data_IF_784441172976
#
_entry.id   IF_784441172976
#
_cell.length_a   1.000
_cell.length_b   1.000
_cell.length_c   1.000
_cell.angle_alpha   90.00
_cell.angle_beta   90.00
_cell.angle_gamma   90.00
#
_symmetry.space_group_name_H-M   'P 1'
#
loop_
_entity.id
_entity.type
_entity.pdbx_description
1 polymer ?
#
# COMPACT_ATOMS: atom_id res chain seq x y z
N UNK A 1 -0.34 3.58 13.12
CA UNK A 1 -1.41 4.48 12.63
C UNK A 1 -1.03 4.54 10.82
N UNK A 2 0.30 4.84 10.18
CA UNK A 2 0.01 4.73 8.66
C UNK A 2 0.00 3.36 8.21
N UNK A 3 -0.07 2.41 9.03
CA UNK A 3 0.32 1.08 8.53
C UNK A 3 -0.40 0.44 8.25
N UNK A 4 -1.26 0.02 7.65
CA UNK A 4 -2.02 -1.09 6.42
C UNK A 4 -1.40 -2.02 5.83
N UNK A 5 -0.84 -2.94 6.40
CA UNK A 5 -0.09 -4.14 5.61
C UNK A 5 -1.25 -5.23 5.54
N UNK A 6 -0.70 -6.15 4.39
CA UNK A 6 -1.69 -7.16 4.15
C UNK A 6 -0.78 -8.38 3.63
N UNK A 7 -0.53 -9.05 4.94
CA UNK A 7 0.61 -10.32 5.49
C UNK A 7 0.11 -11.67 4.56
N UNK A 8 -1.66 -11.40 4.84
CA UNK A 8 -2.62 -12.76 4.40
C UNK A 8 -2.82 -12.62 3.04
N UNK A 9 -3.33 -10.96 2.67
CA UNK A 9 -4.46 -11.09 1.24
C UNK A 9 -3.58 -9.82 0.18
N UNK A 10 -2.63 -10.58 0.08
CA UNK A 10 -1.53 -9.73 -1.21
C UNK A 10 -0.35 -9.10 -0.67
N UNK A 11 0.35 -9.12 -0.56
CA UNK A 11 1.39 -8.60 0.05
C UNK A 11 1.60 -7.26 0.08
N UNK A 12 1.05 -6.08 0.87
CA UNK A 12 1.53 -4.64 0.10
C UNK A 12 1.12 -3.67 1.35
N UNK A 13 2.02 -2.61 1.44
CA UNK A 13 1.66 -1.64 2.40
C UNK A 13 1.58 -0.17 1.93
N UNK A 14 0.09 0.44 1.60
CA UNK A 14 -0.38 1.55 0.83
C UNK A 14 0.51 2.95 1.47
N UNK A 15 0.96 2.80 2.37
CA UNK A 15 2.27 4.02 2.53
C UNK A 15 3.45 3.21 3.55
N UNK A 16 4.81 3.31 2.53
CA UNK A 16 5.95 3.38 3.11
C UNK A 16 6.37 5.01 3.18
N UNK A 17 7.20 5.23 3.88
CA UNK A 17 7.73 6.75 4.28
C UNK A 17 9.15 6.83 3.65
N UNK A 18 9.95 5.55 3.00
CA UNK A 18 11.06 5.42 2.15
C UNK A 18 10.46 6.17 0.81
N UNK A 19 9.31 6.38 -0.21
CA UNK A 19 8.84 6.74 -0.99
C UNK A 19 8.83 8.21 -1.15
N UNK A 20 9.11 8.92 -0.33
CA UNK A 20 9.04 10.26 0.23
C UNK A 20 10.63 10.64 -0.42
N UNK A 21 11.18 11.77 -1.12
CA UNK A 21 11.94 11.94 -1.61
C UNK A 21 12.94 10.74 -2.33
N UNK A 22 12.14 9.60 -2.99
CA UNK A 22 13.03 8.61 -3.50
C UNK A 22 13.69 9.75 -4.87
N UNK A 23 14.58 8.69 -5.20
CA UNK A 23 15.71 8.60 -6.02
C UNK A 23 14.79 9.25 -7.53
N UNK A 24 15.18 9.64 -8.59
CA UNK A 24 14.41 9.82 -9.66
C UNK A 24 15.37 9.88 -10.42
N UNK A 25 14.59 9.40 -11.70
CA UNK A 25 15.21 8.94 -12.89
C UNK A 25 15.12 10.14 -13.87
N UNK A 26 16.10 10.35 -15.20
CA UNK A 26 16.12 10.96 -16.06
C UNK A 26 14.92 10.26 -16.89
N UNK A 27 14.21 10.51 -17.57
CA UNK A 27 13.38 10.29 -18.61
C UNK A 27 14.28 10.35 -20.11
N UNK A 28 14.52 9.75 -21.46
CA UNK A 28 15.03 10.05 -22.48
C UNK A 28 14.21 11.19 -22.76
N UNK A 29 13.13 11.52 -22.90
CA UNK A 29 12.43 12.27 -23.52
C UNK A 29 12.21 13.67 -22.92
N UNK A 30 12.87 13.85 -22.28
CA UNK A 30 13.74 14.96 -21.17
C UNK A 30 14.79 15.77 -22.14
N UNK A 31 15.29 14.92 -23.36
CA UNK A 31 17.12 15.24 -23.52
C UNK A 31 16.00 15.51 -25.70
N UNK A 32 16.96 16.40 -25.96
CA UNK A 32 17.16 16.44 -27.39
C UNK A 32 18.23 15.55 -28.11
N UNK A 33 18.44 15.57 -29.21
CA UNK A 33 19.34 14.97 -30.36
C UNK A 33 20.72 15.90 -29.79
N UNK A 34 21.65 14.62 -29.45
CA UNK A 34 23.14 14.74 -28.76
C UNK A 34 23.33 15.58 -27.89
N UNK A 35 21.84 15.55 -27.16
CA UNK A 35 22.48 16.16 -25.48
C UNK A 35 22.79 14.99 -24.52
N UNK A 36 23.04 15.16 -23.83
CA UNK A 36 24.02 14.13 -22.23
C UNK A 36 23.86 15.23 -21.21
N UNK A 37 23.05 14.30 -19.96
CA UNK A 37 23.11 14.54 -18.78
C UNK A 37 24.18 14.49 -18.42
N UNK A 38 24.85 15.23 -17.58
CA UNK A 38 26.54 15.15 -17.20
C UNK A 38 26.58 15.04 -15.50
N UNK A 39 25.73 15.98 -14.78
CA UNK A 39 25.48 16.17 -13.53
C UNK A 39 24.27 16.68 -13.38
N UNK A 40 23.88 15.78 -12.33
CA UNK A 40 22.68 15.78 -11.00
C UNK A 40 22.69 15.36 -10.09
N UNK A 41 21.86 15.89 -8.80
CA UNK A 41 21.58 15.02 -7.82
C UNK A 41 20.30 14.44 -7.76
N UNK A 42 20.22 12.86 -8.15
CA UNK A 42 19.28 12.36 -7.93
C UNK A 42 18.30 12.04 -7.07
N UNK A 43 19.10 12.68 -5.67
CA UNK A 43 17.96 12.45 -4.25
C UNK A 43 17.52 13.61 -4.23
N UNK A 44 15.98 13.85 -4.14
CA UNK A 44 15.03 15.28 -4.19
C UNK A 44 15.39 15.61 -2.51
N UNK A 45 15.62 17.32 -2.37
CA UNK A 45 16.02 17.49 -0.99
C UNK A 45 14.54 17.45 -0.42
N UNK A 46 14.72 17.05 0.61
CA UNK A 46 13.57 17.15 1.52
C UNK A 46 13.01 18.53 2.40
N UNK A 47 12.38 19.64 1.89
CA UNK A 47 12.42 21.20 2.63
C UNK A 47 11.47 21.26 3.67
N UNK A 48 10.56 19.96 3.87
CA UNK A 48 9.67 19.88 5.10
C UNK A 48 8.98 18.54 5.06
N UNK A 49 8.57 18.47 6.81
CA UNK A 49 8.24 17.28 7.29
C UNK A 49 7.29 17.36 8.42
N UNK A 50 5.79 17.33 8.12
CA UNK A 50 4.98 17.50 9.33
C UNK A 50 3.99 16.08 9.62
N UNK A 51 4.41 15.74 10.88
CA UNK A 51 3.33 14.11 10.98
C UNK A 51 2.83 15.05 12.73
N UNK A 52 1.39 14.74 12.04
CA UNK A 52 0.49 14.91 13.61
C UNK A 52 -0.10 13.50 13.50
N UNK A 53 -0.11 12.83 15.00
CA UNK A 53 -1.09 11.81 15.41
C UNK A 53 -0.88 11.84 16.94
N UNK A 54 -2.51 11.78 17.11
CA UNK A 54 -3.07 11.39 18.49
C UNK A 54 -4.43 10.33 18.15
N UNK A 55 -4.86 9.71 19.50
CA UNK A 55 -5.83 9.20 19.45
C UNK A 55 -7.11 9.60 20.65
N UNK A 56 -8.38 10.23 20.14
CA UNK A 56 -8.88 10.65 20.64
C UNK A 56 -9.34 9.85 22.19
N UNK A 57 -10.04 10.52 22.94
CA UNK A 57 -10.94 9.45 24.16
C UNK A 57 -12.35 8.28 23.13
N UNK A 58 -12.66 9.23 22.12
CA UNK A 58 -13.37 8.03 21.99
C UNK A 58 -12.79 6.97 21.03
N UNK A 59 -11.58 6.66 20.80
CA UNK A 59 -10.72 5.73 20.49
C UNK A 59 -10.68 5.60 18.89
N UNK A 60 -10.83 7.38 18.59
CA UNK A 60 -10.82 7.59 16.94
C UNK A 60 -9.01 7.70 16.68
N UNK A 61 -8.35 7.49 16.22
CA UNK A 61 -6.79 7.33 16.32
C UNK A 61 -6.93 8.35 14.14
N UNK A 62 -5.76 9.68 14.71
CA UNK A 62 -5.82 10.19 13.57
C UNK A 62 -4.36 10.38 13.04
N UNK A 63 -4.19 9.98 11.80
CA UNK A 63 -2.85 10.52 11.67
C UNK A 63 -2.57 11.31 10.17
N UNK A 64 -1.78 12.41 10.47
CA UNK A 64 -1.71 13.20 9.23
C UNK A 64 0.12 13.42 9.14
N UNK A 65 0.31 13.26 7.91
CA UNK A 65 1.70 13.45 7.50
C UNK A 65 1.61 14.23 6.12
N UNK A 66 2.51 15.24 6.11
CA UNK A 66 2.63 16.18 5.10
C UNK A 66 4.52 16.25 4.49
N UNK A 67 4.49 16.50 3.54
CA UNK A 67 6.10 15.94 3.13
C UNK A 67 5.98 16.79 1.90
N UNK A 68 7.46 17.73 1.91
CA UNK A 68 7.00 18.45 0.34
C UNK A 68 9.05 18.37 0.25
N UNK A 69 9.36 18.03 -0.70
CA UNK A 69 10.36 18.08 -1.71
C UNK A 69 10.87 19.29 -2.98
N UNK A 70 12.09 19.83 -2.77
CA UNK A 70 12.74 20.43 -3.58
C UNK A 70 12.68 19.79 -5.33
N UNK A 71 12.93 20.82 -6.26
CA UNK A 71 12.49 20.12 -7.85
C UNK A 71 14.29 20.16 -7.31
N UNK A 72 13.94 18.77 -8.50
CA UNK A 72 15.23 18.41 -8.71
C UNK A 72 15.65 19.01 -10.74
N UNK A 73 16.86 19.94 -10.26
CA UNK A 73 17.66 20.29 -11.88
C UNK A 73 18.67 19.11 -12.41
N UNK A 74 18.82 19.09 -13.41
CA UNK A 74 19.98 18.66 -14.45
C UNK A 74 20.54 19.43 -14.95
N UNK A 75 22.05 19.25 -15.36
CA UNK A 75 22.71 20.02 -16.55
C UNK A 75 22.87 19.31 -17.46
N UNK A 76 22.26 19.48 -18.36
CA UNK A 76 22.24 19.22 -19.97
C UNK A 76 23.59 19.74 -20.33
N UNK A 77 23.89 18.81 -21.53
CA UNK A 77 24.96 19.68 -21.81
C UNK A 77 24.97 18.86 -23.74
N UNK A 78 24.87 19.46 -24.92
CA UNK A 78 24.85 19.49 -25.64
C UNK A 78 25.97 18.95 -26.50
N UNK A 79 26.38 18.09 -26.90
CA UNK A 79 27.67 17.18 -27.37
C UNK A 79 28.27 17.62 -29.24
N UNK A 80 27.43 18.42 -29.80
CA UNK A 80 27.05 18.82 -30.95
C UNK A 80 28.42 20.67 -30.85
N UNK A 81 27.40 21.34 -30.16
CA UNK A 81 27.16 22.87 -29.73
C UNK A 81 28.08 22.93 -28.40
N UNK A 82 28.50 21.99 -27.79
CA UNK A 82 29.27 22.38 -26.34
C UNK A 82 27.98 22.85 -25.37
N UNK A 83 27.10 23.50 -25.49
CA UNK A 83 26.00 24.42 -24.86
C UNK A 83 25.60 23.67 -23.66
N UNK A 84 25.22 24.16 -23.16
CA UNK A 84 24.58 24.18 -21.16
C UNK A 84 23.68 24.58 -21.05
N UNK A 85 22.34 23.23 -21.02
CA UNK A 85 21.45 24.06 -20.25
C UNK A 85 20.68 23.03 -18.29
N UNK A 86 19.98 24.03 -18.09
CA UNK A 86 19.12 23.56 -16.80
C UNK A 86 17.81 23.03 -17.39
N UNK A 87 17.81 21.58 -17.03
CA UNK A 87 16.47 21.20 -17.13
C UNK A 87 15.92 20.08 -15.77
N UNK A 88 14.60 20.59 -15.51
CA UNK A 88 13.95 20.41 -14.61
C UNK A 88 13.32 18.87 -14.66
N UNK A 89 14.18 17.51 -14.21
CA UNK A 89 13.49 16.18 -13.91
C UNK A 89 12.93 15.93 -13.11
N UNK A 90 12.12 16.83 -12.00
CA UNK A 90 11.42 16.32 -11.46
C UNK A 90 10.84 17.96 -10.61
N UNK A 91 9.72 18.57 -10.67
CA UNK A 91 9.49 19.71 -9.91
C UNK A 91 9.34 19.48 -8.33
N UNK A 92 9.17 20.64 -7.59
CA UNK A 92 8.05 20.07 -6.57
C UNK A 92 7.59 19.61 -6.11
N UNK A 93 7.56 18.57 -4.97
CA UNK A 93 6.11 17.54 -5.16
C UNK A 93 6.33 17.58 -3.71
N UNK A 94 4.55 17.36 -3.49
CA UNK A 94 3.91 17.56 -2.21
C UNK A 94 3.42 16.03 -1.62
N UNK A 95 3.64 15.83 -1.20
CA UNK A 95 3.09 14.33 -0.23
C UNK A 95 2.70 14.34 0.81
N UNK A 96 1.16 13.88 0.73
CA UNK A 96 0.22 14.07 1.68
C UNK A 96 -0.18 12.54 2.05
N UNK A 97 -0.35 12.07 3.41
CA UNK A 97 -0.84 11.43 4.01
C UNK A 97 -2.13 11.21 4.98
N UNK A 98 -3.10 10.92 4.99
CA UNK A 98 -4.13 11.20 5.78
C UNK A 98 -4.74 9.70 6.55
N UNK A 99 -4.49 8.95 7.68
CA UNK A 99 -5.40 7.96 8.15
C UNK A 99 -6.08 8.16 9.26
N UNK A 100 -7.28 7.65 9.74
CA UNK A 100 -8.21 7.49 10.56
C UNK A 100 -8.42 6.05 10.84
N UNK A 101 -8.56 5.72 11.96
CA UNK A 101 -9.04 4.44 12.46
C UNK A 101 -9.87 4.74 13.93
N UNK A 102 -11.27 4.23 13.40
CA UNK A 102 -12.18 4.03 14.45
C UNK A 102 -12.72 2.78 15.28
N UNK A 103 -11.87 2.28 16.20
CA UNK A 103 -12.42 1.76 17.28
C UNK A 103 -13.90 1.44 17.61
N UNK A 104 -14.47 0.37 17.02
CA UNK A 104 -15.79 0.48 17.24
C UNK A 104 -16.85 -1.19 17.47
N UNK A 105 -17.59 -1.79 18.04
CA UNK A 105 -18.03 -3.10 18.39
C UNK A 105 -17.73 -3.29 19.83
N UNK A 106 -16.46 -3.37 19.65
CA UNK A 106 -15.79 -4.00 20.97
C UNK A 106 -14.06 -3.71 21.12
N UNK A 107 -13.57 -4.30 21.79
CA UNK A 107 -12.16 -3.74 22.16
C UNK A 107 -10.75 -4.28 20.62
N UNK A 108 -11.64 -5.20 19.90
CA UNK A 108 -10.66 -5.65 18.80
C UNK A 108 -11.56 -5.42 17.63
N UNK A 109 -12.37 -4.84 17.42
CA UNK A 109 -13.23 -4.64 16.16
C UNK A 109 -12.59 -2.40 16.07
N UNK A 110 -12.61 -2.81 14.39
CA UNK A 110 -11.89 -1.43 13.58
C UNK A 110 -12.70 -1.32 12.46
N UNK A 111 -12.57 0.29 12.31
CA UNK A 111 -12.98 0.43 10.59
C UNK A 111 -11.42 1.39 10.45
N UNK A 112 -10.90 1.57 9.28
CA UNK A 112 -9.73 2.44 8.92
C UNK A 112 -10.18 2.84 7.64
N UNK A 113 -9.64 3.73 7.46
CA UNK A 113 -9.52 4.86 6.27
C UNK A 113 -8.19 5.33 5.98
N UNK A 114 -7.62 5.34 4.87
CA UNK A 114 -6.41 5.48 4.74
C UNK A 114 -5.85 6.10 3.37
N UNK A 115 -5.31 7.36 3.21
CA UNK A 115 -5.25 8.23 1.94
C UNK A 115 -4.01 8.20 1.65
N UNK A 116 -3.17 8.68 0.40
CA UNK A 116 -2.45 8.75 -0.01
C UNK A 116 -2.27 9.94 -1.47
N UNK A 117 -0.97 10.78 -1.26
CA UNK A 117 -1.39 11.67 -2.29
C UNK A 117 0.09 12.19 -2.66
N UNK A 118 0.65 12.18 -4.08
CA UNK A 118 1.54 12.90 -4.68
C UNK A 118 1.47 13.61 -5.56
N UNK A 119 2.07 14.90 -5.55
CA UNK A 119 1.01 15.74 -6.25
C UNK A 119 2.54 17.01 -6.24
N UNK A 120 3.19 16.90 -8.15
CA UNK A 120 4.05 17.78 -8.72
C UNK A 120 3.15 18.76 -8.62
N UNK A 121 4.28 19.89 -9.14
CA UNK A 121 3.85 21.48 -9.70
C UNK A 121 3.21 21.38 -10.97
N UNK A 122 3.05 20.09 -11.36
CA UNK A 122 3.29 19.32 -13.34
C UNK A 122 1.62 18.89 -12.82
N UNK A 123 1.46 18.12 -11.97
CA UNK A 123 -0.16 17.66 -11.72
C UNK A 123 0.22 16.44 -10.68
N UNK A 124 -1.12 15.62 -10.40
CA UNK A 124 -1.07 14.61 -9.77
C UNK A 124 0.22 13.42 -10.18
N UNK A 125 0.48 13.02 -9.42
CA UNK A 125 1.40 11.93 -9.76
C UNK A 125 1.01 10.14 -8.80
N UNK A 126 0.33 10.25 -8.16
CA UNK A 126 -0.73 9.04 -7.39
C UNK A 126 -1.13 9.61 -6.68
N UNK A 127 -2.63 8.66 -6.35
CA UNK A 127 -3.76 8.92 -5.18
C UNK A 127 -4.40 7.39 -4.95
N UNK A 128 -3.94 7.37 -3.98
CA UNK A 128 -4.34 5.89 -3.44
C UNK A 128 -5.63 6.28 -2.47
N UNK A 129 -6.30 5.25 -1.98
CA UNK A 129 -7.50 5.28 -0.98
C UNK A 129 -7.04 3.86 -0.27
N UNK A 130 -7.51 3.66 1.07
CA UNK A 130 -7.59 2.48 1.08
C UNK A 130 -8.83 2.31 2.47
N UNK A 131 -9.64 1.10 2.41
CA UNK A 131 -10.75 0.68 3.28
C UNK A 131 -10.03 -0.46 4.08
N UNK A 132 -10.33 -0.38 5.57
CA UNK A 132 -10.11 -1.51 5.85
C UNK A 132 -11.53 -2.05 7.38
N UNK A 133 -11.68 -2.85 7.09
CA UNK A 133 -12.58 -3.33 8.36
C UNK A 133 -12.12 -5.12 8.93
N UNK A 134 -11.78 -4.55 9.97
CA UNK A 134 -11.75 -5.65 10.57
C UNK A 134 -12.74 -6.03 12.24
N UNK A 135 -13.18 -6.99 11.74
CA UNK A 135 -14.10 -6.80 13.01
C UNK A 135 -13.70 -8.22 13.77
N UNK A 136 -14.61 -8.68 14.86
CA UNK A 136 -14.55 -9.63 16.02
C UNK A 136 -15.70 -9.66 16.27
N UNK A 137 -16.29 -10.59 17.09
CA UNK A 137 -17.27 -11.50 18.09
C UNK A 137 -16.60 -10.41 19.39
N UNK A 138 -17.51 -10.16 20.33
CA UNK A 138 -16.91 -9.87 21.60
C UNK A 138 -16.54 -10.76 22.37
N UNK A 139 -16.03 -12.16 22.19
CA UNK A 139 -15.42 -13.57 22.67
C UNK A 139 -13.88 -13.39 22.16
N UNK A 140 -14.00 -12.68 20.25
CA UNK A 140 -12.40 -12.78 20.18
C UNK A 140 -12.52 -14.30 19.61
N UNK A 141 -13.88 -15.33 19.50
CA UNK A 141 -13.63 -16.16 18.44
C UNK A 141 -13.46 -15.92 17.20
N UNK A 142 -14.41 -15.40 16.80
CA UNK A 142 -14.52 -15.30 15.32
C UNK A 142 -13.77 -14.11 14.86
N UNK A 143 -13.79 -14.23 13.70
CA UNK A 143 -13.22 -12.56 12.98
C UNK A 143 -13.61 -12.74 11.40
N UNK A 144 -13.80 -11.54 10.60
CA UNK A 144 -14.53 -10.99 9.76
C UNK A 144 -13.79 -9.98 8.90
N UNK A 145 -12.71 -9.63 7.73
CA UNK A 145 -12.03 -8.93 7.54
C UNK A 145 -11.93 -8.56 5.94
N UNK A 146 -12.12 -7.36 5.96
CA UNK A 146 -12.73 -6.46 4.79
C UNK A 146 -11.40 -5.88 3.95
N UNK A 147 -10.70 -5.70 3.05
CA UNK A 147 -9.87 -4.64 2.61
C UNK A 147 -10.31 -4.34 1.08
N UNK A 148 -10.83 -2.93 0.97
CA UNK A 148 -10.51 -2.40 -0.07
C UNK A 148 -10.02 -1.54 -0.57
N UNK A 149 -9.11 -1.50 -1.60
CA UNK A 149 -7.95 -0.24 -2.30
C UNK A 149 -8.61 0.44 -3.29
N UNK A 150 -8.30 1.67 -3.65
CA UNK A 150 -8.45 1.97 -4.94
C UNK A 150 -7.12 3.32 -5.38
N UNK A 151 -7.06 2.94 -6.70
CA UNK A 151 -5.69 3.69 -7.05
C UNK A 151 -5.88 4.50 -8.17
N UNK A 152 -5.83 6.21 -8.66
CA UNK A 152 -5.29 7.02 -9.36
C UNK A 152 -4.63 7.22 -9.87
N UNK A 153 -4.33 7.31 -11.11
CA UNK A 153 -2.66 7.81 -11.79
C UNK A 153 -2.97 8.41 -12.99
N UNK A 154 -2.15 9.37 -13.35
CA UNK A 154 -2.18 10.47 -14.46
C UNK A 154 -1.99 10.46 -15.82
N UNK A 155 -1.63 8.97 -16.32
CA UNK A 155 -1.49 8.45 -17.51
C UNK A 155 -2.27 8.62 -18.34
N UNK A 156 -1.41 8.79 -19.95
CA UNK A 156 -2.47 8.69 -20.96
C UNK A 156 -3.19 7.35 -21.44
N UNK A 157 -4.57 7.29 -20.88
CA UNK A 157 -4.55 5.84 -20.60
C UNK A 157 -4.85 5.62 -19.15
N UNK A 158 -5.12 6.23 -18.49
CA UNK A 158 -5.74 6.23 -16.99
C UNK A 158 -6.99 5.85 -16.13
N UNK A 159 -6.68 4.17 -16.30
CA UNK A 159 -7.94 3.57 -15.59
C UNK A 159 -7.58 3.31 -13.92
N UNK A 160 -8.60 4.01 -13.53
CA UNK A 160 -8.66 4.06 -11.93
C UNK A 160 -8.52 2.51 -11.85
N UNK A 161 -7.95 1.54 -10.45
CA UNK A 161 -7.69 0.41 -10.60
C UNK A 161 -7.92 0.13 -9.27
N UNK A 162 -8.14 -1.22 -8.66
CA UNK A 162 -8.74 -1.81 -7.72
C UNK A 162 -7.78 -2.46 -7.21
N UNK A 163 -7.93 -3.16 -5.60
CA UNK A 163 -7.74 -4.51 -5.23
C UNK A 163 -8.61 -4.33 -3.76
N UNK A 164 -9.08 -6.27 -3.84
CA UNK A 164 -9.76 -6.36 -2.70
C UNK A 164 -9.41 -7.64 -2.37
N UNK A 165 -9.82 -7.28 -0.87
CA UNK A 165 -9.63 -8.91 -0.17
C UNK A 165 -10.65 -8.98 1.33
N UNK A 166 -11.16 -9.89 1.39
CA UNK A 166 -12.00 -10.31 2.58
C UNK A 166 -11.37 -12.11 3.27
N UNK A 167 -11.64 -12.41 4.27
CA UNK A 167 -11.56 -13.12 5.31
C UNK A 167 -12.53 -13.26 6.33
N UNK A 168 -12.38 -14.73 6.40
CA UNK A 168 -13.15 -15.41 7.34
C UNK A 168 -13.13 -16.07 8.31
N UNK A 169 -12.61 -16.49 9.47
CA UNK A 169 -12.11 -16.79 10.52
C UNK A 169 -12.86 -17.64 11.48
N UNK A 170 -12.54 -18.56 11.87
CA UNK A 170 -12.76 -19.13 13.29
C UNK A 170 -10.95 -19.12 13.82
N UNK A 171 -10.97 -18.62 15.10
CA UNK A 171 -9.67 -18.15 15.87
C UNK A 171 -9.46 -19.26 17.28
N UNK A 172 -10.65 -19.97 17.89
CA UNK A 172 -10.38 -19.95 19.12
C UNK A 172 -11.16 -21.89 19.03
N UNK A 173 -10.65 -22.33 19.86
CA UNK A 173 -11.19 -23.87 19.99
C UNK A 173 -10.82 -25.05 19.24
N UNK A 174 -11.21 -26.10 19.16
CA UNK A 174 -10.53 -27.45 18.83
C UNK A 174 -10.62 -27.26 17.34
N UNK A 175 -11.89 -26.60 16.97
CA UNK A 175 -12.40 -26.76 15.41
C UNK A 175 -11.54 -25.18 14.66
N UNK A 176 -10.90 -24.90 13.62
CA UNK A 176 -10.56 -23.62 13.07
C UNK A 176 -10.49 -23.62 11.91
N UNK A 177 -11.32 -22.46 11.12
CA UNK A 177 -11.16 -22.48 9.56
C UNK A 177 -10.98 -20.78 9.46
N UNK A 178 -10.23 -20.45 7.92
CA UNK A 178 -10.23 -19.89 7.37
C UNK A 178 -10.19 -19.75 6.10
N UNK A 179 -11.38 -18.93 5.84
CA UNK A 179 -11.42 -18.97 4.34
C UNK A 179 -11.09 -17.03 3.52
N UNK A 180 -10.42 -17.03 2.91
CA UNK A 180 -10.30 -15.83 2.29
C UNK A 180 -9.87 -15.75 0.27
N UNK A 181 -9.97 -14.84 0.32
CA UNK A 181 -10.14 -14.60 -1.23
C UNK A 181 -9.24 -12.92 -1.35
N UNK A 182 -8.56 -12.50 -2.24
CA UNK A 182 -8.25 -11.50 -2.55
C UNK A 182 -7.70 -10.95 -3.97
N UNK A 183 -8.25 -9.97 -4.75
CA UNK A 183 -8.22 -10.40 -6.44
C UNK A 183 -7.57 -8.61 -6.46
N UNK A 184 -6.83 -8.54 -7.76
CA UNK A 184 -6.24 -7.29 -7.91
C UNK A 184 -6.82 -6.91 -9.35
N UNK A 185 -7.06 -5.57 -10.06
CA UNK A 185 -6.99 -5.37 -11.39
C UNK A 185 -5.78 -5.00 -12.07
N UNK A 186 -5.72 -4.99 -13.22
CA UNK A 186 -4.60 -4.87 -14.07
C UNK A 186 -3.74 -3.53 -14.04
N UNK A 187 -4.87 -2.47 -13.65
CA UNK A 187 -4.41 -1.18 -13.64
C UNK A 187 -4.30 -0.50 -12.36
N UNK A 188 -4.63 -1.10 -11.44
CA UNK A 188 -4.46 -1.18 -9.87
C UNK A 188 -2.52 -0.94 -9.71
N UNK A 189 -2.01 0.47 -9.18
CA UNK A 189 -1.09 1.34 -8.86
C UNK A 189 -0.71 2.09 -7.58
N UNK A 190 -0.06 1.50 -6.62
CA UNK A 190 -0.03 2.10 -5.73
C UNK A 190 1.64 2.86 -4.79
N UNK A 191 2.10 2.56 -6.21
CA UNK A 191 3.73 2.20 -5.50
C UNK A 191 4.53 4.06 -5.40
N UNK A 192 3.55 5.07 -5.95
CA UNK A 192 4.03 6.60 -5.58
C UNK A 192 4.19 6.67 -4.38
N UNK A 193 3.51 6.16 -3.11
CA UNK A 193 3.91 5.81 -2.02
C UNK A 193 3.41 5.10 -0.72
N UNK A 194 3.40 3.72 -1.79
CA UNK A 194 3.12 2.51 -1.09
C UNK A 194 4.27 1.80 -1.96
N UNK A 195 3.74 0.34 -2.00
CA UNK A 195 4.68 -0.84 -2.56
C UNK A 195 3.44 -1.72 -2.42
N UNK A 196 2.85 -2.45 -3.63
CA UNK A 196 2.64 -3.73 -4.76
C UNK A 196 2.66 -4.11 -5.63
N UNK A 197 3.22 -4.90 -6.07
CA UNK A 197 3.66 -5.83 -7.49
C UNK A 197 2.83 -6.53 -7.85
N UNK A 198 1.59 -6.84 -7.48
CA UNK A 198 0.90 -7.99 -7.99
C UNK A 198 -0.01 -6.94 -9.35
N UNK A 199 -0.60 -7.31 -10.53
CA UNK A 199 -1.18 -7.08 -11.32
C UNK A 199 -2.22 -8.27 -11.64
N UNK A 200 -3.77 -8.18 -12.25
CA UNK A 200 -4.64 -8.84 -12.79
C UNK A 200 -4.46 -10.39 -11.87
N UNK A 201 -4.45 -10.01 -10.69
CA UNK A 201 -4.24 -11.47 -10.54
C UNK A 201 -5.40 -11.69 -8.96
N UNK A 202 -5.20 -13.07 -8.81
CA UNK A 202 -6.58 -13.48 -7.56
C UNK A 202 -5.90 -14.71 -7.08
N UNK A 203 -6.81 -14.73 -5.87
CA UNK A 203 -5.98 -15.92 -4.89
C UNK A 203 -7.58 -16.46 -4.31
N UNK A 204 -7.77 -17.21 -4.25
CA UNK A 204 -8.60 -18.03 -2.81
C UNK A 204 -7.70 -18.66 -2.22
N UNK A 205 -7.84 -18.92 -0.60
CA UNK A 205 -7.52 -19.90 0.23
C UNK A 205 -8.34 -20.20 1.35
N UNK A 206 -8.24 -21.60 1.46
CA UNK A 206 -9.29 -22.03 2.48
C UNK A 206 -8.05 -22.89 3.60
N UNK A 207 -8.40 -22.58 5.08
CA UNK A 207 -7.76 -23.67 5.74
C UNK A 207 -8.55 -24.69 6.71
N UNK A 208 -8.97 -25.63 6.86
CA UNK A 208 -9.30 -26.00 7.79
C UNK A 208 -8.72 -26.88 8.75
N UNK A 209 -8.36 -26.89 10.00
CA UNK A 209 -7.74 -27.30 11.20
C UNK A 209 -8.73 -27.89 12.55
N UNK A 210 -8.17 -29.26 12.73
CA UNK A 210 -8.67 -29.58 14.15
C UNK A 210 -7.40 -29.90 14.99
N UNK A 211 -7.05 -29.48 15.97
CA UNK A 211 -6.75 -29.60 17.19
C UNK A 211 -7.24 -30.16 18.63
N UNK A 212 -6.65 -31.09 19.32
CA UNK A 212 -6.78 -31.00 20.84
C UNK A 212 -6.49 -30.23 21.63
N UNK A 213 -6.68 -29.48 22.23
CA UNK A 213 -6.39 -28.57 23.55
C UNK A 213 -6.35 -28.93 24.84
N UNK A 214 -7.23 -30.36 25.33
CA UNK A 214 -6.79 -30.87 26.36
C UNK A 214 -6.70 -32.11 26.55
N UNK A 215 -5.37 -33.09 27.26
CA UNK A 215 -5.06 -34.13 27.22
C UNK A 215 -5.89 -35.17 27.24
N UNK A 216 -6.28 -36.06 26.38
CA UNK A 216 -6.91 -36.83 26.69
C UNK A 216 -6.12 -38.67 26.58
N UNK A 217 -6.04 -38.58 27.94
CA UNK A 217 -5.71 -39.80 28.44
C UNK A 217 -3.96 -40.01 28.05
N UNK A 218 -4.04 -40.80 27.18
CA UNK A 218 -2.80 -41.43 26.46
C UNK A 218 -2.11 -40.89 25.08
N UNK A 219 -3.21 -40.03 24.30
CA UNK A 219 -3.06 -38.81 23.63
C UNK A 219 -2.74 -37.33 24.26
N UNK A 220 -1.48 -36.99 24.26
CA UNK A 220 -1.58 -35.52 24.29
C UNK A 220 -1.66 -34.44 23.55
N UNK A 221 -1.58 -34.82 22.38
CA UNK A 221 -1.44 -33.86 21.46
C UNK A 221 -1.58 -34.71 20.22
N UNK A 222 -2.64 -33.75 18.95
CA UNK A 222 -2.98 -33.64 18.01
C UNK A 222 -3.75 -32.92 17.49
N UNK A 223 -3.09 -33.09 16.16
CA UNK A 223 -3.23 -31.44 15.22
C UNK A 223 -3.40 -32.11 13.70
N UNK A 224 -4.27 -31.86 12.91
CA UNK A 224 -4.54 -31.68 11.29
C UNK A 224 -5.47 -31.13 11.09
N UNK A 225 -4.66 -30.45 9.88
CA UNK A 225 -5.45 -29.62 8.99
C UNK A 225 -5.06 -29.84 7.75
N UNK A 226 -6.68 -29.07 6.89
CA UNK A 226 -6.69 -29.21 5.63
C UNK A 226 -6.21 -27.70 4.65
N UNK A 227 -5.34 -27.73 3.53
CA UNK A 227 -4.83 -26.59 3.07
C UNK A 227 -5.56 -26.84 1.51
N UNK A 228 -6.35 -25.72 1.20
CA UNK A 228 -6.93 -25.13 -0.54
C UNK A 228 -6.02 -23.75 -1.10
N UNK A 229 -5.68 -23.61 -1.93
CA UNK A 229 -5.09 -22.58 -2.61
C UNK A 229 -5.49 -22.48 -3.86
N UNK A 230 -6.37 -21.47 -4.91
CA UNK A 230 -6.79 -21.92 -5.97
C UNK A 230 -5.86 -19.96 -6.36
N UNK A 231 -5.24 -20.17 -7.42
CA UNK A 231 -4.38 -18.70 -7.79
C UNK A 231 -4.56 -18.72 -9.34
N UNK A 232 -5.14 -17.18 -9.34
CA UNK A 232 -5.13 -17.15 -11.31
C UNK A 232 -4.82 -15.52 -11.54
N UNK A 233 -3.87 -15.92 -12.73
CA UNK A 233 -3.55 -14.62 -12.99
C UNK A 233 -3.53 -14.66 -14.63
N UNK A 234 -3.92 -13.65 -15.03
CA UNK A 234 -4.20 -13.20 -15.96
C UNK A 234 -3.10 -12.50 -16.98
N UNK A 235 -2.89 -12.64 -18.59
CA UNK A 235 -1.88 -11.78 -19.30
C UNK A 235 -2.89 -11.49 -20.03
N UNK A 236 -3.19 -10.24 -20.82
CA UNK A 236 -3.69 -9.89 -21.96
C UNK A 236 -2.52 -8.84 -22.55
#
# INVERSE_FOLDING_TARGET
MFKIADDDMGRGVVFYSRRIGEKVSVDDDLLENYEQVFNFDDTPQLLNTIKVTGTTNKNLSIGFLNAITDKVEAEVKNSSSNQKRKQTIQPSVNYNVISLSQQLLNDYSSISLLNTNKTGRDGLYGNNVAFVADLFDDNRDFNIKVKAFGSKTPSENSKNGFRSGISFSELKGNFRYNFSWWGVDKHYKQNELGYFNFFDHQRFSSRISYQILNEYGFLREYSNYLWFNDTRTFIF
#
